data_IF_743770035406
#
_entry.id   IF_743770035406
#
_cell.length_a   1.000
_cell.length_b   1.000
_cell.length_c   1.000
_cell.angle_alpha   90.00
_cell.angle_beta   90.00
_cell.angle_gamma   90.00
#
_symmetry.space_group_name_H-M   'P 1'
#
loop_
_entity.id
_entity.type
_entity.pdbx_description
1 polymer ?
#
# COMPACT_ATOMS: atom_id res chain seq x y z
N UNK A 1 4.26 -2.58 -2.08
CA UNK A 1 2.92 -3.22 -2.90
C UNK A 1 3.83 -4.74 -3.15
N UNK A 2 3.55 -5.74 -3.52
CA UNK A 2 4.25 -6.96 -3.86
C UNK A 2 3.74 -7.21 -5.31
N UNK A 3 2.73 -6.73 -5.81
CA UNK A 3 2.22 -6.40 -7.14
C UNK A 3 2.78 -5.50 -8.06
N UNK A 4 3.16 -4.52 -7.81
CA UNK A 4 4.38 -3.11 -8.29
C UNK A 4 5.48 -3.35 -8.62
N UNK A 5 6.43 -4.62 -7.66
CA UNK A 5 7.93 -4.98 -7.87
C UNK A 5 7.47 -6.23 -8.89
N UNK A 6 6.41 -6.54 -9.05
CA UNK A 6 7.00 -7.66 -10.45
C UNK A 6 6.22 -6.85 -11.65
N UNK A 7 5.43 -6.19 -11.41
CA UNK A 7 5.13 -5.17 -12.89
C UNK A 7 6.70 -4.61 -13.51
N UNK A 8 7.01 -3.75 -12.28
CA UNK A 8 8.68 -3.07 -12.43
C UNK A 8 9.89 -4.09 -12.89
N UNK A 9 9.22 -5.43 -12.54
CA UNK A 9 10.68 -6.29 -13.00
C UNK A 9 10.19 -6.46 -14.83
N UNK A 10 9.17 -6.85 -14.82
CA UNK A 10 8.70 -6.89 -16.24
C UNK A 10 8.89 -5.87 -17.02
N UNK A 11 8.71 -4.97 -16.50
CA UNK A 11 9.03 -3.45 -17.43
C UNK A 11 10.66 -3.19 -17.88
N UNK A 12 11.40 -3.19 -16.57
CA UNK A 12 12.69 -2.97 -16.36
C UNK A 12 13.31 -4.19 -17.68
N UNK A 13 13.02 -5.43 -16.74
CA UNK A 13 13.61 -6.50 -17.82
C UNK A 13 13.73 -5.98 -19.30
N UNK A 14 12.91 -5.50 -20.09
CA UNK A 14 13.22 -5.43 -21.41
C UNK A 14 14.10 -4.10 -21.62
N UNK A 15 14.62 -3.01 -20.83
CA UNK A 15 15.72 -2.16 -20.90
C UNK A 15 16.86 -2.25 -20.48
N UNK A 16 16.96 -3.77 -19.51
CA UNK A 16 18.20 -4.26 -18.59
C UNK A 16 18.52 -5.33 -19.56
N UNK A 17 17.70 -6.29 -20.32
CA UNK A 17 18.38 -7.15 -21.48
C UNK A 17 19.24 -6.18 -22.57
N UNK A 18 18.58 -5.20 -23.27
CA UNK A 18 18.66 -4.36 -23.93
C UNK A 18 20.18 -3.43 -23.78
N UNK A 19 20.74 -3.67 -22.22
CA UNK A 19 21.58 -2.56 -21.53
C UNK A 19 22.42 -3.38 -21.53
N UNK A 20 22.26 -4.84 -21.33
CA UNK A 20 23.27 -6.08 -20.96
C UNK A 20 22.92 -5.95 -19.36
N UNK A 21 22.26 -5.42 -18.36
CA UNK A 21 22.42 -5.42 -16.81
C UNK A 21 21.61 -6.71 -16.62
N UNK A 22 22.00 -7.02 -15.27
CA UNK A 22 20.70 -8.00 -14.43
C UNK A 22 20.18 -7.49 -13.44
N UNK A 23 18.97 -7.54 -13.70
CA UNK A 23 17.66 -7.17 -12.48
C UNK A 23 17.26 -8.57 -12.41
N UNK A 24 16.56 -7.80 -10.48
CA UNK A 24 16.20 -9.55 -9.89
C UNK A 24 15.36 -8.48 -8.41
N UNK A 25 14.00 -9.01 -8.23
CA UNK A 25 13.28 -8.66 -7.52
C UNK A 25 13.57 -9.78 -5.89
N UNK A 26 13.27 -8.86 -4.85
CA UNK A 26 13.84 -9.72 -3.80
C UNK A 26 12.78 -8.86 -2.82
N UNK A 27 12.08 -10.05 -2.42
CA UNK A 27 11.10 -9.38 -0.84
C UNK A 27 10.62 -10.69 -0.15
N UNK A 28 9.37 -10.77 0.76
CA UNK A 28 9.10 -11.68 1.73
C UNK A 28 8.89 -13.26 1.22
N UNK A 29 7.98 -13.10 0.12
CA UNK A 29 7.87 -14.42 -0.51
C UNK A 29 8.75 -14.71 -1.56
N UNK A 30 10.42 -14.29 -1.41
CA UNK A 30 11.38 -14.65 -2.58
C UNK A 30 11.59 -16.31 -1.86
N UNK A 31 11.38 -16.88 -2.98
CA UNK A 31 12.14 -18.53 -2.50
C UNK A 31 13.41 -18.45 -1.69
N UNK A 32 13.79 -19.50 -1.25
CA UNK A 32 15.39 -19.65 -0.21
C UNK A 32 16.34 -19.95 -1.16
N UNK A 33 16.11 -20.80 -2.10
CA UNK A 33 17.03 -20.83 -2.93
C UNK A 33 17.80 -19.68 -3.94
N UNK A 34 16.53 -18.75 -4.32
CA UNK A 34 16.47 -17.70 -5.17
C UNK A 34 17.62 -16.63 -4.08
N UNK A 35 17.40 -16.04 -2.95
CA UNK A 35 17.85 -15.52 -1.97
C UNK A 35 18.78 -15.90 -1.73
N UNK A 36 19.60 -17.28 -2.16
CA UNK A 36 21.24 -17.92 -1.46
C UNK A 36 21.97 -17.63 -2.99
N UNK A 37 21.25 -17.62 -4.09
CA UNK A 37 21.53 -16.99 -4.73
C UNK A 37 22.28 -15.44 -5.32
N UNK A 38 21.12 -14.74 -4.67
CA UNK A 38 21.23 -13.29 -5.03
C UNK A 38 22.22 -13.25 -3.81
N UNK A 39 22.61 -13.54 -2.70
CA UNK A 39 23.50 -13.12 -2.14
C UNK A 39 24.70 -14.20 -2.66
N UNK A 40 25.09 -15.03 -3.06
CA UNK A 40 26.42 -15.19 -4.02
C UNK A 40 26.49 -14.37 -5.27
N UNK A 41 25.84 -13.91 -6.15
CA UNK A 41 25.73 -13.39 -7.23
C UNK A 41 24.39 -12.37 -7.29
N UNK A 42 24.55 -11.32 -6.80
CA UNK A 42 23.96 -10.02 -6.88
C UNK A 42 23.32 -9.43 -8.20
N UNK A 43 22.29 -8.98 -8.48
CA UNK A 43 21.91 -8.27 -9.34
C UNK A 43 22.44 -7.01 -9.95
N UNK A 44 23.09 -6.44 -10.64
CA UNK A 44 23.18 -4.92 -10.87
C UNK A 44 22.22 -3.94 -10.43
N UNK A 45 20.65 -4.52 -11.04
CA UNK A 45 19.70 -3.87 -10.18
C UNK A 45 18.82 -5.01 -9.31
N UNK A 46 18.30 -4.22 -8.39
CA UNK A 46 17.86 -5.07 -6.92
C UNK A 46 16.74 -4.28 -6.60
N UNK A 47 15.17 -4.81 -7.30
CA UNK A 47 13.86 -4.28 -6.77
C UNK A 47 13.92 -4.86 -5.64
N UNK A 48 13.54 -3.99 -4.47
CA UNK A 48 13.21 -4.68 -3.07
C UNK A 48 12.07 -3.94 -2.41
N UNK A 49 11.82 -4.25 -0.94
CA UNK A 49 10.68 -3.51 0.06
C UNK A 49 11.43 -3.31 0.68
N UNK A 50 11.05 -2.17 2.06
CA UNK A 50 11.84 -1.40 3.08
C UNK A 50 12.01 -2.74 3.79
N UNK A 51 11.60 -3.54 4.27
CA UNK A 51 11.47 -4.39 4.98
C UNK A 51 12.25 -5.77 4.56
N UNK A 52 12.51 -5.96 3.33
CA UNK A 52 13.74 -6.53 2.75
C UNK A 52 14.86 -5.70 2.97
N UNK A 53 14.70 -4.93 2.06
CA UNK A 53 16.57 -4.11 2.86
C UNK A 53 17.09 -3.94 3.83
N UNK A 54 16.63 -3.91 5.08
CA UNK A 54 16.10 -4.42 6.69
C UNK A 54 16.77 -5.72 6.55
N UNK A 55 15.80 -6.80 5.92
CA UNK A 55 16.26 -8.28 6.80
C UNK A 55 17.61 -8.37 5.75
N UNK A 56 18.48 -7.21 4.47
CA UNK A 56 19.59 -7.71 4.00
C UNK A 56 20.98 -6.78 4.57
N UNK A 57 20.67 -5.67 5.52
CA UNK A 57 21.36 -4.95 5.90
C UNK A 57 22.60 -5.59 7.07
N UNK A 58 21.88 -6.07 8.15
CA UNK A 58 22.88 -7.28 8.73
C UNK A 58 23.77 -8.37 7.86
N UNK A 59 23.79 -8.42 7.09
CA UNK A 59 23.81 -9.57 6.24
C UNK A 59 25.60 -9.59 6.27
N UNK A 60 26.60 -10.33 6.18
CA UNK A 60 27.74 -9.60 5.96
C UNK A 60 28.24 -9.96 4.26
N UNK A 61 27.75 -10.67 3.46
CA UNK A 61 28.32 -10.72 2.35
C UNK A 61 27.15 -10.02 1.36
N UNK A 62 26.15 -9.72 1.78
CA UNK A 62 25.12 -8.88 1.12
C UNK A 62 25.62 -7.44 1.55
N UNK A 63 26.36 -6.78 2.98
CA UNK A 63 26.75 -5.70 3.51
C UNK A 63 27.74 -5.47 2.00
N UNK A 64 28.95 -6.73 1.70
CA UNK A 64 30.09 -6.30 0.91
C UNK A 64 29.48 -6.27 -0.96
N UNK A 65 28.27 -6.53 -0.64
CA UNK A 65 27.76 -6.21 -2.22
C UNK A 65 26.91 -4.27 -2.40
N UNK A 66 26.24 -4.27 -0.77
CA UNK A 66 25.57 -3.17 -1.05
C UNK A 66 26.59 -2.02 -0.59
N UNK A 67 27.53 -2.02 -0.27
CA UNK A 67 28.75 -1.15 -0.22
C UNK A 67 29.09 -0.41 -1.77
N UNK A 68 28.86 -1.06 -2.90
CA UNK A 68 28.88 -1.02 -4.59
C UNK A 68 28.01 -0.10 -4.83
N UNK A 69 26.67 -0.02 -3.69
CA UNK A 69 25.81 0.97 -4.70
C UNK A 69 25.63 2.58 -4.37
N UNK A 70 25.42 3.13 -6.02
CA UNK A 70 25.48 3.97 -6.58
C UNK A 70 24.52 4.82 -6.49
N UNK A 71 23.68 4.55 -6.71
CA UNK A 71 21.99 5.29 -6.74
C UNK A 71 20.60 4.06 -5.98
N UNK A 72 19.89 4.97 -5.14
CA UNK A 72 18.45 4.07 -4.80
C UNK A 72 17.16 5.04 -5.17
N UNK A 73 16.67 3.88 -5.82
CA UNK A 73 15.25 4.84 -6.20
C UNK A 73 14.55 4.62 -5.32
N UNK A 74 13.57 5.05 -4.57
CA UNK A 74 12.47 4.57 -3.68
C UNK A 74 10.72 5.77 -4.48
N UNK A 75 10.31 4.71 -4.82
CA UNK A 75 9.00 5.01 -5.65
C UNK A 75 7.78 5.04 -4.45
N UNK A 76 6.57 5.92 -5.20
CA UNK A 76 5.94 6.36 -4.27
C UNK A 76 5.86 6.93 -3.06
N UNK A 77 6.81 7.94 -2.85
CA UNK A 77 7.49 8.48 -1.27
C UNK A 77 6.24 9.11 -0.71
N UNK A 78 5.36 9.66 -1.11
CA UNK A 78 4.07 10.11 -0.27
C UNK A 78 3.22 9.24 0.38
N UNK A 79 3.39 7.61 0.16
CA UNK A 79 2.87 7.09 1.14
C UNK A 79 3.82 6.43 2.08
N UNK A 80 5.30 6.65 1.58
CA UNK A 80 5.69 6.49 2.60
C UNK A 80 6.76 7.24 3.31
N UNK A 81 6.09 8.26 2.93
CA UNK A 81 6.47 9.64 4.51
C UNK A 81 5.47 9.48 5.15
N UNK A 82 3.99 9.35 4.94
CA UNK A 82 3.08 9.44 6.15
C UNK A 82 3.28 8.13 6.80
N UNK A 83 3.86 7.09 7.17
CA UNK A 83 3.46 5.77 7.32
C UNK A 83 4.84 5.68 8.55
N UNK A 84 5.18 4.92 9.07
CA UNK A 84 6.28 3.92 10.19
C UNK A 84 7.25 3.28 9.48
N UNK A 85 6.38 3.01 8.31
CA UNK A 85 7.11 1.62 7.41
C UNK A 85 8.28 2.73 6.15
N UNK A 86 7.79 4.31 5.96
CA UNK A 86 8.76 5.14 5.66
C UNK A 86 9.88 5.78 6.55
N UNK A 87 9.22 5.91 7.75
CA UNK A 87 10.18 6.05 8.65
C UNK A 87 11.27 5.02 8.67
N UNK A 88 10.82 3.87 8.68
CA UNK A 88 11.90 3.02 9.09
C UNK A 88 13.40 2.85 8.22
N UNK A 89 12.60 3.05 6.36
CA UNK A 89 13.35 3.33 5.58
C UNK A 89 14.71 4.03 5.27
N UNK A 90 13.46 5.58 5.94
CA UNK A 90 14.18 6.56 6.17
C UNK A 90 15.81 6.31 7.16
N UNK A 91 15.95 5.27 8.15
CA UNK A 91 17.17 4.75 8.83
C UNK A 91 17.78 3.86 7.86
N UNK A 92 16.97 3.16 7.45
CA UNK A 92 17.51 2.12 6.62
C UNK A 92 18.52 2.92 5.44
N UNK A 93 18.25 3.76 4.99
CA UNK A 93 19.36 4.82 3.99
C UNK A 93 20.65 5.08 4.85
N UNK A 94 20.03 5.68 5.83
CA UNK A 94 21.41 5.81 6.76
C UNK A 94 22.22 4.94 7.18
N UNK A 95 21.52 3.58 7.38
CA UNK A 95 22.39 2.73 7.49
C UNK A 95 22.89 1.84 6.38
N UNK A 96 22.47 2.32 5.26
CA UNK A 96 22.95 1.93 3.82
C UNK A 96 24.44 2.80 3.35
N UNK A 97 23.81 3.85 4.01
CA UNK A 97 25.48 5.10 3.62
C UNK A 97 26.34 4.79 4.82
N UNK A 98 26.20 4.36 6.17
CA UNK A 98 27.48 3.24 6.79
C UNK A 98 27.72 2.59 5.83
N UNK A 99 27.54 1.80 5.42
CA UNK A 99 27.75 0.54 4.25
C UNK A 99 28.74 0.92 3.08
N UNK A 100 28.00 2.07 2.91
CA UNK A 100 28.80 2.61 1.24
C UNK A 100 30.09 3.35 1.94
N UNK A 101 29.65 3.94 3.48
CA UNK A 101 30.96 4.47 3.50
C UNK A 101 31.03 6.61 2.71
N UNK A 102 30.67 6.38 1.40
CA UNK A 102 30.40 7.89 0.70
C UNK A 102 29.16 8.19 0.26
N UNK A 103 28.35 9.06 0.17
CA UNK A 103 27.22 9.35 -0.65
C UNK A 103 26.41 9.14 -1.74
N UNK A 104 25.55 8.24 -1.87
CA UNK A 104 25.33 7.99 -3.12
C UNK A 104 23.74 8.22 -3.79
N UNK A 105 23.91 8.53 -4.97
CA UNK A 105 22.28 8.95 -5.44
C UNK A 105 21.17 8.92 -4.94
N UNK A 106 20.15 9.85 -3.70
CA UNK A 106 18.57 9.25 -3.92
C UNK A 106 18.04 9.83 -4.83
N UNK A 107 17.06 9.09 -5.49
CA UNK A 107 15.84 9.53 -6.18
C UNK A 107 14.64 8.82 -6.05
N UNK A 108 13.73 10.06 -5.58
CA UNK A 108 12.42 9.50 -5.04
C UNK A 108 11.83 10.12 -6.46
N UNK A 109 10.90 9.22 -6.38
CA UNK A 109 9.59 9.31 -7.13
C UNK A 109 7.88 9.48 -6.67
N UNK A 110 7.35 10.47 -6.40
CA UNK A 110 6.21 10.37 -6.33
C UNK A 110 4.94 11.23 -7.31
N UNK A 111 3.99 10.48 -7.32
CA UNK A 111 2.29 11.46 -7.66
C UNK A 111 2.71 13.05 -7.06
N UNK A 112 2.14 13.76 -7.39
CA UNK A 112 1.46 15.16 -7.18
C UNK A 112 1.31 14.84 -5.72
N UNK A 113 2.16 15.98 -4.65
CA UNK A 113 2.17 16.35 -3.47
C UNK A 113 2.14 17.53 -3.17
N UNK A 114 1.80 17.84 -1.78
CA UNK A 114 1.27 19.51 -1.62
C UNK A 114 2.48 20.27 -1.01
N UNK A 115 3.24 19.26 -0.65
CA UNK A 115 4.70 19.64 -0.02
C UNK A 115 5.67 19.17 -0.23
N UNK A 116 6.19 19.46 -1.82
CA UNK A 116 7.40 18.67 -2.41
C UNK A 116 8.47 18.81 -1.25
N UNK A 117 8.90 20.21 -0.64
CA UNK A 117 10.20 20.52 -0.09
C UNK A 117 10.23 19.42 0.92
N UNK A 118 9.37 18.72 1.74
CA UNK A 118 9.38 18.49 3.19
C UNK A 118 9.34 16.89 2.42
N UNK A 119 8.62 16.51 1.55
CA UNK A 119 8.78 15.27 0.70
C UNK A 119 10.09 14.51 0.52
N UNK A 120 10.86 15.52 -0.24
CA UNK A 120 11.77 15.56 -0.67
C UNK A 120 13.18 15.16 0.23
N UNK A 121 12.98 16.24 1.29
CA UNK A 121 13.63 15.98 2.67
C UNK A 121 13.30 14.78 3.60
N UNK A 122 12.64 13.99 3.29
CA UNK A 122 11.86 13.16 4.38
C UNK A 122 13.18 11.87 3.52
N UNK A 123 13.24 11.73 2.38
CA UNK A 123 13.84 10.62 1.42
C UNK A 123 15.78 11.37 1.15
N UNK A 124 15.76 12.41 1.54
CA UNK A 124 17.43 13.16 1.18
C UNK A 124 17.61 12.50 2.68
N UNK A 125 17.35 12.96 3.97
CA UNK A 125 17.67 13.09 5.32
C UNK A 125 18.28 14.75 5.48
N UNK A 126 18.98 14.73 6.93
CA UNK A 126 18.99 16.00 7.33
C UNK A 126 20.24 16.53 6.71
N UNK A 127 20.77 17.57 6.35
CA UNK A 127 21.40 18.52 6.02
C UNK A 127 21.94 17.77 4.70
N UNK A 128 21.43 17.23 3.38
CA UNK A 128 21.69 17.10 2.11
C UNK A 128 20.80 18.22 1.17
N UNK A 129 21.64 18.62 0.21
CA UNK A 129 21.32 19.41 -1.17
C UNK A 129 20.16 18.69 -2.13
N UNK A 130 19.22 19.07 -2.33
CA UNK A 130 18.30 18.05 -3.01
C UNK A 130 17.56 19.14 -4.35
N UNK A 131 17.33 18.15 -5.16
CA UNK A 131 16.74 18.87 -6.75
C UNK A 131 15.39 18.60 -6.62
N UNK A 132 14.20 19.46 -6.80
CA UNK A 132 13.01 18.98 -6.64
C UNK A 132 12.68 19.38 -8.43
N UNK A 133 12.31 17.95 -9.11
CA UNK A 133 11.77 18.30 -10.35
C UNK A 133 9.93 17.97 -10.23
N UNK A 134 9.65 19.21 -10.69
CA UNK A 134 8.39 19.27 -10.96
C UNK A 134 7.78 18.45 -12.73
N UNK A 135 7.38 17.68 -13.20
CA UNK A 135 6.64 17.44 -14.23
C UNK A 135 5.30 17.42 -14.14
N UNK A 136 4.29 18.58 -14.90
CA UNK A 136 3.17 18.72 -15.12
C UNK A 136 3.28 18.67 -16.80
N UNK A 137 2.83 17.41 -16.94
CA UNK A 137 2.29 17.01 -18.13
C UNK A 137 1.15 17.66 -18.48
N UNK A 138 0.83 18.26 -19.54
CA UNK A 138 -0.80 18.96 -20.31
C UNK A 138 -1.44 17.51 -20.39
N UNK A 139 -1.71 17.02 -19.60
CA UNK A 139 -2.57 15.77 -19.12
C UNK A 139 -3.85 16.20 -19.14
N UNK A 140 -4.64 16.67 -20.29
CA UNK A 140 -6.53 16.77 -19.28
C UNK A 140 -7.14 16.04 -18.83
N UNK A 141 -7.89 16.76 -18.43
CA UNK A 141 -8.72 15.66 -17.40
C UNK A 141 -10.36 16.29 -17.33
N UNK A 142 -11.33 15.48 -17.20
CA UNK A 142 -12.76 15.68 -16.94
C UNK A 142 -13.21 15.29 -15.61
N UNK A 143 -13.57 15.73 -15.08
CA UNK A 143 -14.20 15.83 -13.60
C UNK A 143 -15.86 16.14 -13.71
N UNK A 144 -16.71 14.69 -13.72
CA UNK A 144 -17.79 15.40 -13.15
C UNK A 144 -18.61 15.01 -12.21
N UNK A 145 -19.23 15.45 -11.26
CA UNK A 145 -19.78 15.21 -10.10
C UNK A 145 -21.49 14.98 -10.49
N UNK A 146 -22.17 13.54 -10.13
CA UNK A 146 -23.25 13.44 -10.25
C UNK A 146 -24.08 12.31 -9.16
N UNK A 147 -24.88 13.37 -8.90
CA UNK A 147 -25.97 12.52 -7.56
C UNK A 147 -27.13 12.07 -8.59
N UNK A 148 -27.11 11.31 -8.65
CA UNK A 148 -28.66 10.75 -9.61
C UNK A 148 -29.94 10.07 -8.29
N UNK A 149 -30.57 10.97 -8.90
CA UNK A 149 -32.15 11.33 -8.06
C UNK A 149 -32.71 9.46 -8.61
N UNK A 150 -33.76 9.21 -7.85
CA UNK A 150 -34.61 8.14 -8.30
C UNK A 150 -35.58 8.46 -9.32
N UNK A 151 -35.52 7.62 -10.19
CA UNK A 151 -36.68 7.41 -11.30
C UNK A 151 -37.64 6.17 -10.82
N UNK A 152 -39.22 6.08 -11.57
CA UNK A 152 -39.66 5.08 -11.43
C UNK A 152 -39.15 3.53 -11.32
N UNK A 153 -38.25 3.28 -12.61
CA UNK A 153 -37.49 2.45 -12.89
C UNK A 153 -36.74 1.67 -11.41
N UNK A 154 -36.33 3.11 -10.66
CA UNK A 154 -35.58 2.79 -9.20
C UNK A 154 -35.74 2.37 -8.23
N UNK A 155 -37.55 2.86 -8.05
CA UNK A 155 -38.46 1.57 -6.97
C UNK A 155 -38.28 0.66 -7.12
N UNK A 156 -38.88 -0.04 -8.76
CA UNK A 156 -38.64 -1.79 -8.78
C UNK A 156 -37.32 -2.04 -8.77
N UNK A 157 -36.12 -1.40 -8.83
CA UNK A 157 -35.08 -2.15 -8.87
C UNK A 157 -34.38 -2.39 -7.44
N UNK A 158 -34.50 -1.06 -6.41
CA UNK A 158 -34.65 -1.18 -5.27
C UNK A 158 -35.43 -2.65 -4.66
N UNK A 159 -36.43 -2.51 -5.13
CA UNK A 159 -37.55 -3.78 -4.53
C UNK A 159 -36.17 -5.55 -4.68
N UNK A 160 -35.92 -5.75 -5.97
CA UNK A 160 -35.08 -6.76 -6.76
C UNK A 160 -33.72 -6.70 -5.77
N UNK A 161 -32.94 -5.43 -5.82
CA UNK A 161 -31.81 -5.46 -4.82
C UNK A 161 -32.16 -5.26 -3.46
N UNK A 162 -33.09 -5.22 -2.74
CA UNK A 162 -33.28 -5.33 -1.53
C UNK A 162 -32.98 -4.06 -0.53
N UNK A 163 -32.92 -2.33 -1.35
CA UNK A 163 -32.12 -1.04 -0.88
C UNK A 163 -32.95 -0.49 -1.20
N UNK A 164 -32.28 0.91 -0.97
CA UNK A 164 -33.07 2.30 -1.53
C UNK A 164 -33.41 2.60 -2.51
N UNK A 165 -34.23 3.19 -3.59
CA UNK A 165 -34.11 4.05 -4.27
C UNK A 165 -33.43 4.74 -4.97
N UNK A 166 -32.79 5.29 -3.55
CA UNK A 166 -31.76 6.61 -3.97
C UNK A 166 -30.63 5.50 -4.19
N UNK A 167 -29.88 4.13 -3.31
CA UNK A 167 -29.23 3.34 -3.88
C UNK A 167 -29.35 2.38 -5.33
N UNK A 168 -30.65 2.58 -5.56
CA UNK A 168 -30.41 1.42 -7.06
C UNK A 168 -30.27 2.94 -7.93
N UNK A 169 -30.58 4.23 -8.01
CA UNK A 169 -30.56 4.96 -8.59
C UNK A 169 -29.23 4.91 -8.94
N UNK A 170 -28.52 5.50 -7.55
CA UNK A 170 -26.78 5.06 -8.13
C UNK A 170 -26.08 3.89 -8.77
N UNK A 171 -26.49 2.55 -8.35
CA UNK A 171 -26.30 1.52 -8.79
C UNK A 171 -26.30 1.54 -10.48
N UNK A 172 -27.85 1.71 -10.96
CA UNK A 172 -28.03 2.09 -12.20
C UNK A 172 -27.00 2.85 -12.89
N UNK A 173 -26.90 4.24 -12.77
CA UNK A 173 -26.26 4.99 -12.91
C UNK A 173 -24.61 4.91 -13.20
N UNK A 174 -24.07 3.63 -12.25
CA UNK A 174 -23.14 2.76 -12.28
C UNK A 174 -23.08 2.32 -13.65
N UNK A 175 -23.99 1.70 -13.91
CA UNK A 175 -23.82 0.20 -14.94
C UNK A 175 -24.22 1.10 -16.09
N UNK A 176 -25.07 1.79 -16.13
CA UNK A 176 -24.78 2.93 -17.40
C UNK A 176 -23.29 3.49 -17.84
N UNK A 177 -22.92 3.71 -16.80
CA UNK A 177 -21.69 4.45 -17.26
C UNK A 177 -20.11 3.45 -17.60
N UNK A 178 -20.49 2.19 -16.83
CA UNK A 178 -19.71 0.46 -17.40
C UNK A 178 -20.11 0.54 -19.09
N UNK A 179 -21.44 0.39 -19.39
CA UNK A 179 -22.01 0.08 -20.34
C UNK A 179 -21.63 0.91 -21.69
N UNK A 180 -21.57 2.26 -21.29
CA UNK A 180 -20.94 3.24 -22.67
C UNK A 180 -19.58 3.58 -22.60
N UNK A 181 -18.42 2.62 -21.39
CA UNK A 181 -17.18 2.53 -21.96
C UNK A 181 -16.90 0.89 -22.46
N UNK A 182 -15.10 0.59 -22.81
CA UNK A 182 -14.93 -0.31 -23.23
C UNK A 182 -14.58 -1.19 -21.45
N UNK A 183 -13.60 -0.25 -20.85
CA UNK A 183 -12.76 -0.26 -19.37
C UNK A 183 -12.81 0.39 -18.36
N UNK A 184 -13.44 0.25 -17.78
CA UNK A 184 -13.80 0.96 -16.10
C UNK A 184 -13.82 0.40 -15.09
N UNK A 185 -12.74 1.72 -14.17
CA UNK A 185 -12.77 1.75 -12.41
C UNK A 185 -13.27 1.90 -12.14
N UNK A 186 -14.27 0.95 -10.92
CA UNK A 186 -15.29 1.51 -9.90
C UNK A 186 -14.24 1.59 -8.84
N UNK A 187 -13.98 2.70 -8.07
CA UNK A 187 -13.23 3.18 -6.69
C UNK A 187 -14.07 3.44 -5.98
N UNK A 188 -13.87 2.46 -4.61
CA UNK A 188 -14.74 2.25 -3.34
C UNK A 188 -13.43 3.33 -1.84
N UNK A 189 -14.40 3.80 -1.43
CA UNK A 189 -13.48 3.70 -0.05
C UNK A 189 -13.71 2.84 1.10
N UNK A 190 -14.35 1.76 0.64
CA UNK A 190 -13.99 0.28 1.83
C UNK A 190 -13.95 -0.94 0.91
N UNK A 191 -13.02 -1.91 1.17
CA UNK A 191 -13.62 -3.13 1.13
C UNK A 191 -15.30 -3.52 1.19
N UNK A 192 -15.64 -3.07 2.42
CA UNK A 192 -17.11 -3.43 2.95
C UNK A 192 -17.98 -3.19 1.26
N UNK A 193 -17.88 -1.48 1.01
CA UNK A 193 -18.54 -1.15 -0.35
C UNK A 193 -18.27 -1.64 -1.60
N UNK A 194 -17.31 -2.33 -1.67
CA UNK A 194 -16.62 -2.81 -2.80
C UNK A 194 -17.63 -4.04 -3.08
N UNK A 195 -17.50 -5.21 -2.13
CA UNK A 195 -18.63 -6.53 -2.02
C UNK A 195 -19.81 -6.18 -2.17
N UNK A 196 -20.55 -5.22 -1.31
CA UNK A 196 -21.76 -4.79 -0.84
C UNK A 196 -21.64 -4.36 -2.67
N UNK A 197 -21.45 -3.51 -3.11
CA UNK A 197 -21.24 -2.94 -5.10
C UNK A 197 -21.05 -4.47 -5.60
N UNK A 198 -20.53 -5.03 -5.66
CA UNK A 198 -20.31 -6.60 -6.75
C UNK A 198 -21.03 -7.53 -6.05
N UNK A 199 -21.55 -7.65 -5.14
CA UNK A 199 -23.06 -8.45 -4.89
C UNK A 199 -24.33 -8.05 -5.53
N UNK A 200 -24.18 -6.24 -5.22
CA UNK A 200 -25.53 -6.19 -6.08
C UNK A 200 -25.76 -6.13 -8.07
N UNK A 201 -23.97 -6.23 -8.29
CA UNK A 201 -24.01 -6.30 -9.49
C UNK A 201 -24.13 -7.76 -10.25
N UNK A 202 -24.31 -8.73 -9.18
CA UNK A 202 -24.04 -10.05 -9.13
C UNK A 202 -25.39 -10.77 -9.15
N UNK A 203 -26.14 -9.84 -8.51
CA UNK A 203 -27.67 -9.93 -8.36
C UNK A 203 -28.54 -9.69 -9.83
N UNK A 204 -28.05 -8.60 -10.79
CA UNK A 204 -28.28 -8.25 -11.90
C UNK A 204 -27.77 -9.07 -12.90
N UNK A 205 -26.70 -10.26 -12.78
CA UNK A 205 -26.18 -11.06 -13.95
C UNK A 205 -24.90 -10.01 -14.25
N UNK A 206 -24.16 -9.06 -13.52
CA UNK A 206 -23.39 -8.34 -14.74
C UNK A 206 -21.73 -9.06 -14.17
N UNK A 207 -21.56 -10.36 -14.67
CA UNK A 207 -20.43 -11.61 -14.36
C UNK A 207 -19.23 -10.49 -15.41
N UNK A 208 -19.20 -9.80 -16.09
CA UNK A 208 -17.88 -8.85 -16.52
C UNK A 208 -17.00 -7.65 -15.62
N UNK A 209 -18.39 -7.65 -14.13
CA UNK A 209 -17.63 -6.74 -13.26
C UNK A 209 -17.12 -8.00 -11.97
N UNK A 210 -15.51 -7.29 -11.90
CA UNK A 210 -15.03 -7.94 -10.74
C UNK A 210 -14.87 -7.31 -9.72
N UNK A 211 -14.52 -7.70 -8.72
CA UNK A 211 -14.39 -6.97 -7.36
C UNK A 211 -12.46 -7.05 -6.89
N UNK A 212 -11.85 -6.31 -6.64
CA UNK A 212 -10.51 -6.42 -6.54
C UNK A 212 -9.84 -5.61 -5.18
N UNK A 213 -9.32 -6.31 -4.37
CA UNK A 213 -9.08 -5.85 -3.17
C UNK A 213 -7.83 -6.44 -2.20
N UNK A 214 -6.75 -5.64 -1.17
CA UNK A 214 -6.83 -6.58 -0.74
C UNK A 214 -6.23 -7.61 0.32
N UNK A 215 -7.43 -8.22 0.39
CA UNK A 215 -8.20 -9.41 1.15
C UNK A 215 -8.18 -10.90 -0.14
N UNK A 216 -7.62 -10.24 -1.01
CA UNK A 216 -8.03 -11.23 -1.89
C UNK A 216 -6.10 -12.28 -2.26
N UNK A 217 -6.49 -13.55 -2.95
CA UNK A 217 -5.00 -14.02 -2.68
C UNK A 217 -4.80 -13.36 -3.89
N UNK A 218 -3.16 -13.94 -3.74
CA UNK A 218 -2.23 -13.16 -5.14
C UNK A 218 -2.91 -13.54 -6.41
N UNK A 219 -3.17 -14.75 -6.50
CA UNK A 219 -3.36 -15.81 -7.82
C UNK A 219 -4.52 -15.44 -8.48
N UNK A 220 -5.60 -15.17 -7.33
CA UNK A 220 -7.10 -14.39 -7.78
C UNK A 220 -6.79 -12.64 -8.40
N UNK A 221 -6.07 -11.95 -7.56
CA UNK A 221 -5.62 -10.76 -8.45
C UNK A 221 -5.35 -10.41 -9.53
N UNK A 222 -4.21 -11.47 -9.50
CA UNK A 222 -3.61 -11.57 -11.00
C UNK A 222 -4.25 -11.93 -11.89
N UNK A 223 -5.69 -13.15 -11.76
CA UNK A 223 -6.39 -13.13 -12.92
C UNK A 223 -7.61 -12.59 -12.65
N UNK A 224 -7.93 -11.75 -12.41
CA UNK A 224 -8.48 -10.64 -12.84
C UNK A 224 -8.29 -8.95 -13.11
N UNK A 225 -6.54 -9.39 -12.94
CA UNK A 225 -5.63 -7.81 -13.73
C UNK A 225 -5.42 -8.68 -15.02
N UNK A 226 -5.26 -9.60 -14.92
CA UNK A 226 -4.98 -10.44 -16.55
C UNK A 226 -6.36 -10.11 -17.44
N UNK A 227 -7.86 -10.66 -16.88
CA UNK A 227 -8.85 -10.75 -17.26
C UNK A 227 -9.49 -9.39 -18.03
N UNK A 228 -9.19 -8.80 -16.86
CA UNK A 228 -9.86 -7.01 -17.28
C UNK A 228 -8.57 -6.46 -18.55
N UNK A 229 -7.34 -7.00 -18.36
CA UNK A 229 -5.99 -6.43 -19.56
C UNK A 229 -6.03 -7.18 -21.12
N UNK A 230 -7.45 -8.48 -20.87
CA UNK A 230 -7.54 -8.94 -21.93
C UNK A 230 -9.16 -8.09 -22.50
N UNK A 231 -9.69 -7.57 -21.70
CA UNK A 231 -10.95 -7.06 -22.21
C UNK A 231 -12.08 -8.07 -21.92
N UNK A 232 -12.07 -9.33 -20.98
CA UNK A 232 -12.69 -9.98 -20.60
C UNK A 232 -14.23 -9.47 -19.28
N UNK A 233 -13.50 -8.44 -18.92
CA UNK A 233 -14.11 -7.73 -17.65
C UNK A 233 -14.44 -6.58 -18.25
N UNK A 234 -15.42 -5.65 -18.33
CA UNK A 234 -15.66 -4.60 -18.53
C UNK A 234 -15.21 -3.76 -17.32
N UNK A 235 -15.62 -4.10 -16.27
CA UNK A 235 -15.09 -3.29 -15.14
C UNK A 235 -14.73 -4.04 -13.96
N UNK A 236 -13.69 -2.96 -13.12
CA UNK A 236 -13.17 -3.85 -12.03
C UNK A 236 -13.54 -2.64 -10.64
N UNK A 237 -14.15 -3.13 -9.44
CA UNK A 237 -14.97 -2.54 -8.42
C UNK A 237 -13.42 -2.43 -7.37
N UNK A 238 -13.14 -1.48 -7.51
CA UNK A 238 -11.51 -1.83 -6.43
C UNK A 238 -11.52 -0.55 -5.14
N UNK A 239 -10.37 -0.96 -4.06
CA UNK A 239 -10.09 0.40 -3.14
C UNK A 239 -8.95 0.60 -4.07
N UNK A 240 -7.57 1.42 -3.15
CA UNK A 240 -6.36 1.73 -3.17
C UNK A 240 -5.52 0.72 -3.81
N UNK A 241 -6.25 -0.46 -4.01
CA UNK A 241 -4.89 -1.33 -4.22
C UNK A 241 -4.45 -1.01 -5.90
N UNK A 242 -5.67 -0.67 -7.01
CA UNK A 242 -5.43 -0.26 -8.19
C UNK A 242 -5.30 1.07 -8.65
N UNK A 243 -4.69 1.92 -7.58
CA UNK A 243 -4.84 3.67 -7.14
C UNK A 243 -3.22 3.93 -7.57
N UNK A 244 -2.56 3.31 -7.66
CA UNK A 244 -1.04 3.14 -7.70
C UNK A 244 -0.92 2.74 -8.81
N UNK A 245 0.86 2.76 -9.59
CA UNK A 245 1.61 2.53 -10.68
C UNK A 245 1.39 0.90 -11.44
N UNK A 246 0.49 -0.05 -11.27
CA UNK A 246 0.22 -1.33 -12.11
C UNK A 246 -0.01 -0.76 -13.36
N UNK A 247 0.62 -2.04 -14.38
CA UNK A 247 -0.48 -1.70 -15.86
C UNK A 247 -1.45 -2.90 -15.81
N UNK A 248 -2.85 -2.40 -15.82
CA UNK A 248 -3.74 -2.98 -15.71
C UNK A 248 -4.31 -3.02 -17.13
N UNK A 249 -3.59 -2.16 -18.20
CA UNK A 249 -4.04 -2.15 -19.32
C UNK A 249 -4.63 -0.65 -19.85
N UNK A 250 -5.52 -0.42 -20.91
CA UNK A 250 -6.11 1.03 -21.40
C UNK A 250 -7.38 0.92 -20.41
N UNK A 251 -7.80 1.98 -19.79
CA UNK A 251 -8.64 2.29 -19.05
C UNK A 251 -9.54 3.47 -19.28
N UNK A 252 -10.85 3.35 -20.00
CA UNK A 252 -11.49 4.60 -20.77
C UNK A 252 -12.45 5.43 -19.43
N UNK A 253 -12.64 5.48 -18.32
CA UNK A 253 -13.64 5.48 -17.37
C UNK A 253 -12.57 5.57 -15.79
N UNK A 254 -12.99 6.19 -15.40
CA UNK A 254 -12.76 6.29 -13.42
C UNK A 254 -14.01 6.69 -13.11
N UNK A 255 -14.63 5.66 -12.33
CA UNK A 255 -15.84 5.98 -11.65
C UNK A 255 -15.32 6.14 -9.67
N UNK A 256 -15.66 7.15 -9.84
CA UNK A 256 -14.98 7.14 -7.90
C UNK A 256 -17.15 7.30 -7.50
N UNK A 257 -16.95 6.15 -6.53
CA UNK A 257 -18.12 5.86 -5.75
C UNK A 257 -18.38 6.41 -4.49
N UNK A 258 -19.09 7.70 -3.81
CA UNK A 258 -18.60 8.56 -3.14
C UNK A 258 -17.48 9.47 -3.00
N UNK A 259 -17.66 10.63 -2.35
CA UNK A 259 -16.91 11.27 -2.06
C UNK A 259 -15.24 10.29 -2.49
N UNK A 260 -14.26 11.10 -3.45
CA UNK A 260 -12.49 10.57 -2.89
C UNK A 260 -12.25 10.92 -1.40
N UNK A 261 -12.77 11.89 -0.80
CA UNK A 261 -12.12 12.51 0.35
C UNK A 261 -10.80 13.32 0.42
N UNK A 262 -9.85 12.87 -0.34
CA UNK A 262 -8.89 13.61 -0.83
C UNK A 262 -8.33 13.94 -2.71
N UNK A 263 -7.98 14.78 -2.60
CA UNK A 263 -7.79 15.28 -4.08
C UNK A 263 -6.58 14.33 -4.48
N UNK A 264 -5.99 14.43 -4.02
CA UNK A 264 -4.93 13.61 -4.39
C UNK A 264 -4.78 12.26 -4.99
N UNK A 265 -5.91 11.56 -4.04
CA UNK A 265 -6.66 10.17 -4.55
C UNK A 265 -7.51 10.52 -6.23
N UNK A 266 -8.09 11.88 -5.83
CA UNK A 266 -9.27 11.91 -7.02
C UNK A 266 -8.12 12.24 -7.83
N UNK A 267 -6.66 12.82 -8.38
CA UNK A 267 -5.85 13.07 -9.57
C UNK A 267 -5.58 11.60 -9.68
N UNK A 268 -5.00 10.71 -8.85
CA UNK A 268 -4.48 9.37 -8.99
C UNK A 268 -5.15 8.64 -9.37
N UNK A 269 -5.93 8.34 -8.85
CA UNK A 269 -7.32 6.93 -9.44
C UNK A 269 -7.71 7.88 -10.85
N UNK A 270 -8.21 8.86 -11.16
CA UNK A 270 -8.63 9.62 -12.55
C UNK A 270 -7.41 9.23 -13.67
N UNK A 271 -6.00 9.89 -12.79
CA UNK A 271 -4.94 9.01 -13.56
C UNK A 271 -4.64 8.03 -14.50
N UNK A 272 -5.45 7.18 -13.93
CA UNK A 272 -5.68 6.02 -14.71
C UNK A 272 -6.28 5.45 -15.53
N UNK A 273 -7.51 6.60 -16.05
CA UNK A 273 -7.80 6.59 -17.31
C UNK A 273 -7.19 7.33 -18.26
N UNK A 274 -7.42 6.99 -19.66
CA UNK A 274 -6.70 7.89 -20.83
C UNK A 274 -4.86 7.64 -20.87
N UNK A 275 -4.21 6.49 -20.79
CA UNK A 275 -3.04 6.19 -20.76
C UNK A 275 -2.39 6.38 -21.89
N UNK A 276 -2.81 7.37 -22.81
CA UNK A 276 -1.84 8.33 -23.76
C UNK A 276 -1.87 9.50 -23.34
N UNK A 277 -0.21 10.05 -23.85
CA UNK A 277 -0.12 11.84 -23.16
C UNK A 277 -1.18 12.60 -24.30
N UNK A 278 -2.03 12.33 -24.85
CA UNK A 278 -2.92 12.89 -25.92
C UNK A 278 -4.42 12.72 -25.87
N UNK A 279 -4.74 11.68 -24.69
CA UNK A 279 -6.09 11.53 -24.15
C UNK A 279 -6.48 11.88 -23.02
N UNK A 280 -7.79 12.63 -23.15
CA UNK A 280 -7.95 13.14 -21.36
C UNK A 280 -8.63 12.31 -20.61
N UNK A 281 -8.08 12.08 -19.43
CA UNK A 281 -8.34 11.76 -18.03
C UNK A 281 -9.52 11.80 -17.65
N UNK A 282 -10.62 10.91 -18.19
CA UNK A 282 -12.36 11.06 -17.48
C UNK A 282 -12.38 10.37 -16.33
N UNK A 283 -13.24 10.92 -15.41
CA UNK A 283 -13.65 10.54 -14.06
C UNK A 283 -15.00 11.28 -13.83
N UNK A 284 -15.91 10.12 -13.33
CA UNK A 284 -17.21 10.49 -12.90
C UNK A 284 -17.16 9.97 -11.20
N UNK A 285 -17.70 11.11 -10.51
CA UNK A 285 -17.84 10.98 -9.24
C UNK A 285 -19.18 10.50 -8.53
N UNK A 286 -20.04 9.57 -7.98
CA UNK A 286 -21.33 9.18 -8.02
C UNK A 286 -21.69 9.83 -6.49
N UNK A 287 -22.31 10.00 -6.09
CA UNK A 287 -22.40 10.77 -4.62
C UNK A 287 -23.96 9.88 -3.87
N UNK A 288 -23.70 10.65 -2.70
CA UNK A 288 -25.15 10.00 -2.03
C UNK A 288 -26.12 11.37 -1.17
N UNK A 289 -24.95 11.34 -0.79
CA UNK A 289 -25.37 12.82 0.20
C UNK A 289 -25.19 14.21 -0.18
N UNK A 290 -25.77 15.23 0.51
CA UNK A 290 -25.44 16.89 -0.11
C UNK A 290 -23.78 17.07 1.14
N UNK A 291 -23.57 16.59 2.08
CA UNK A 291 -22.23 16.65 2.65
C UNK A 291 -21.13 15.63 1.19
N UNK A 292 -21.60 14.56 0.90
CA UNK A 292 -20.54 13.62 -0.42
C UNK A 292 -20.32 14.57 -1.58
N UNK A 293 -21.85 15.21 -1.77
CA UNK A 293 -21.88 16.31 -3.10
C UNK A 293 -20.77 16.98 -3.24
N UNK A 294 -20.95 17.86 -1.82
CA UNK A 294 -20.17 19.46 -1.58
C UNK A 294 -18.84 18.97 -1.36
N UNK A 295 -18.73 17.74 -0.78
CA UNK A 295 -17.27 17.68 -0.62
C UNK A 295 -16.10 17.29 -2.04
N UNK A 296 -16.91 16.12 -2.62
CA UNK A 296 -16.73 15.97 -4.26
C UNK A 296 -16.41 17.23 -5.24
N UNK A 297 -17.17 17.59 -4.74
CA UNK A 297 -17.02 19.59 -6.06
C UNK A 297 -16.33 20.16 -5.73
N UNK A 298 -15.83 20.49 -3.94
CA UNK A 298 -14.65 21.05 -3.66
C UNK A 298 -13.27 20.08 -4.02
N UNK A 299 -13.19 18.80 -4.19
CA UNK A 299 -12.27 18.27 -4.71
C UNK A 299 -11.70 18.42 -5.83
N UNK A 300 -13.31 18.60 -6.72
CA UNK A 300 -12.49 18.58 -8.32
C UNK A 300 -12.03 20.12 -8.44
N UNK A 301 -12.74 21.07 -7.53
CA UNK A 301 -12.05 22.46 -8.05
C UNK A 301 -10.72 22.28 -7.35
N UNK A 302 -10.42 21.71 -6.45
CA UNK A 302 -9.16 21.92 -5.95
C UNK A 302 -8.16 21.21 -6.85
N UNK A 303 -8.44 19.71 -7.41
CA UNK A 303 -8.27 19.00 -8.74
C UNK A 303 -7.59 19.66 -9.90
N UNK A 304 -8.63 20.53 -10.74
CA UNK A 304 -8.36 21.43 -11.73
C UNK A 304 -7.23 22.87 -11.04
N UNK A 305 -6.77 22.83 -10.01
CA UNK A 305 -5.89 23.98 -10.05
C UNK A 305 -4.94 23.19 -8.87
N UNK A 306 -4.40 21.61 -9.28
CA UNK A 306 -3.65 21.34 -8.50
C UNK A 306 -3.07 21.08 -7.46
N UNK A 307 -4.00 21.80 -6.68
CA UNK A 307 -4.02 21.96 -5.02
C UNK A 307 -4.24 20.49 -4.47
N UNK A 308 -3.20 20.45 -3.85
CA UNK A 308 -3.33 18.65 -2.93
C UNK A 308 -3.42 18.79 -1.94
N UNK A 309 -3.80 17.83 -1.01
CA UNK A 309 -3.37 18.65 0.40
C UNK A 309 -1.91 17.97 0.87
N UNK A 310 -1.35 18.97 1.82
CA UNK A 310 -0.09 18.04 2.09
C UNK A 310 0.43 16.86 2.91
N UNK A 311 1.36 16.37 2.74
CA UNK A 311 1.53 14.40 3.05
C UNK A 311 2.23 15.16 4.54
N UNK A 312 1.31 14.50 5.67
CA UNK A 312 2.22 14.61 6.79
C UNK A 312 2.84 13.36 7.17
N UNK A 313 4.46 14.11 7.73
CA UNK A 313 5.73 12.93 7.86
C UNK A 313 5.35 12.12 8.94
N UNK A 314 5.44 11.29 9.43
CA UNK A 314 4.87 10.69 10.70
C UNK A 314 6.45 10.58 11.16
N UNK A 315 6.60 11.84 12.10
CA UNK A 315 7.94 12.53 13.33
C UNK A 315 8.12 11.17 14.58
N UNK A 316 9.30 10.76 15.05
CA UNK A 316 9.70 10.31 16.09
C UNK A 316 8.70 9.06 16.86
N UNK A 317 8.69 7.81 16.11
CA UNK A 317 8.05 7.03 15.60
C UNK A 317 8.96 6.10 16.72
N UNK A 318 8.67 5.96 18.27
CA UNK A 318 9.72 5.49 19.55
C UNK A 318 9.42 3.52 18.72
N UNK A 319 8.96 2.92 18.73
CA UNK A 319 8.72 1.82 18.17
C UNK A 319 9.50 1.56 17.58
N UNK A 320 9.27 2.42 15.89
CA UNK A 320 10.42 2.27 14.74
C UNK A 320 12.01 2.94 15.12
N UNK A 321 12.14 3.37 16.43
CA UNK A 321 13.38 3.79 16.92
C UNK A 321 14.00 2.56 17.88
N UNK A 322 12.86 1.93 18.06
CA UNK A 322 13.55 0.63 19.12
C UNK A 322 13.92 -0.59 17.79
N UNK A 323 12.92 -1.00 16.82
CA UNK A 323 13.48 -1.78 16.19
C UNK A 323 14.56 -1.18 15.37
N UNK A 324 14.84 0.17 14.98
CA UNK A 324 16.47 0.64 14.50
C UNK A 324 17.26 0.46 15.19
N UNK A 325 17.07 0.81 16.12
CA UNK A 325 18.18 0.35 17.64
C UNK A 325 18.78 -0.99 17.67
N UNK A 326 17.99 -2.08 17.56
CA UNK A 326 18.38 -3.41 17.02
C UNK A 326 18.87 -3.50 16.38
N UNK A 327 18.21 -2.74 15.17
CA UNK A 327 18.60 -3.53 13.84
C UNK A 327 20.60 -2.58 13.55
N UNK A 328 21.16 -1.36 14.45
CA UNK A 328 22.50 -0.97 14.50
C UNK A 328 23.24 -1.60 14.92
N UNK A 329 22.46 -2.30 16.00
CA UNK A 329 23.17 -3.24 17.04
C UNK A 329 23.29 -4.89 16.20
N UNK A 330 22.16 -5.09 15.26
CA UNK A 330 22.78 -5.97 14.03
C UNK A 330 24.02 -6.32 13.04
N UNK A 331 24.23 -4.67 12.99
CA UNK A 331 25.11 -3.95 11.96
C UNK A 331 26.64 -3.81 12.51
N UNK A 332 26.88 -3.43 13.39
CA UNK A 332 27.63 -3.10 14.39
C UNK A 332 28.60 -4.12 15.32
N UNK A 333 27.70 -4.97 16.08
CA UNK A 333 27.96 -5.53 17.24
C UNK A 333 27.49 -4.94 18.38
N UNK A 334 28.40 -3.56 18.69
CA UNK A 334 28.05 -2.48 19.74
C UNK A 334 28.44 -1.57 18.99
N UNK A 335 27.43 -0.37 19.72
CA UNK A 335 27.70 1.02 19.59
C UNK A 335 27.58 2.23 20.69
N UNK A 336 28.00 3.10 20.67
CA UNK A 336 27.96 3.93 22.07
C UNK A 336 26.46 4.53 21.23
N UNK A 337 25.82 5.23 22.06
CA UNK A 337 25.03 6.37 22.76
C UNK A 337 25.28 6.96 21.10
N UNK A 338 26.71 7.94 21.58
CA UNK A 338 26.38 9.07 20.50
C UNK A 338 26.69 8.58 18.79
N UNK A 339 27.11 7.07 18.91
CA UNK A 339 27.18 6.93 17.36
C UNK A 339 25.27 6.76 17.19
N UNK A 340 24.76 5.71 17.93
CA UNK A 340 22.95 5.72 17.62
C UNK A 340 22.58 7.43 17.08
N UNK A 341 23.16 7.63 17.87
CA UNK A 341 22.12 9.49 17.76
C UNK A 341 22.31 10.27 16.54
N UNK A 342 23.51 9.90 16.16
CA UNK A 342 24.30 10.34 15.04
C UNK A 342 23.98 9.93 13.73
N UNK A 343 24.34 8.56 13.71
CA UNK A 343 23.02 7.97 12.47
C UNK A 343 21.47 8.14 12.66
N UNK A 344 20.97 8.38 13.42
CA UNK A 344 19.52 8.47 13.69
C UNK A 344 18.97 9.59 13.22
N UNK A 345 19.28 10.74 13.67
CA UNK A 345 19.53 11.93 13.30
C UNK A 345 19.83 12.87 12.26
N UNK A 346 20.75 11.94 11.46
CA UNK A 346 20.41 12.09 9.45
C UNK A 346 18.91 11.35 8.96
N UNK A 347 18.17 10.64 9.49
CA UNK A 347 17.12 10.56 9.04
C UNK A 347 16.24 11.69 9.43
N UNK A 348 15.63 12.26 8.41
CA UNK A 348 14.50 13.98 8.30
C UNK A 348 13.76 13.36 9.58
N UNK A 349 12.80 12.54 9.98
CA UNK A 349 11.68 12.28 10.77
C UNK A 349 12.54 11.87 12.05
N UNK A 350 13.77 12.03 12.21
CA UNK A 350 14.22 11.82 14.13
C UNK A 350 15.44 13.29 14.04
N UNK A 351 15.43 13.83 12.73
CA UNK A 351 16.65 14.78 13.20
C UNK A 351 16.09 16.22 14.43
N UNK A 352 15.16 16.13 14.94
CA UNK A 352 15.35 16.66 16.37
C UNK A 352 14.93 15.67 17.68
N UNK A 353 15.51 14.54 17.30
CA UNK A 353 15.11 13.71 18.42
C UNK A 353 15.85 13.99 19.77
N UNK A 354 15.53 14.00 21.16
CA UNK A 354 16.11 14.59 22.06
C UNK A 354 16.53 12.94 22.41
N UNK A 355 18.07 13.60 23.33
CA UNK A 355 18.98 12.81 23.90
C UNK A 355 18.01 11.60 24.81
N UNK A 356 17.73 12.33 25.97
CA UNK A 356 16.72 12.29 26.94
C UNK A 356 15.89 10.85 25.96
N UNK A 357 14.57 11.00 25.08
CA UNK A 357 14.09 10.13 24.56
C UNK A 357 14.83 8.60 24.14
N UNK A 358 15.44 9.11 23.55
CA UNK A 358 16.50 7.80 22.81
C UNK A 358 16.90 6.69 24.17
N UNK A 359 17.41 7.72 25.35
CA UNK A 359 17.48 6.79 26.24
C UNK A 359 16.32 6.17 27.05
N UNK A 360 14.94 6.91 27.45
CA UNK A 360 13.74 5.93 27.52
C UNK A 360 13.71 4.54 26.77
N UNK A 361 13.42 4.79 25.64
CA UNK A 361 13.79 4.10 24.58
C UNK A 361 14.48 2.67 24.90
N UNK A 362 15.71 3.19 24.96
CA UNK A 362 17.23 2.03 25.23
C UNK A 362 16.60 1.43 26.60
N UNK A 363 16.84 2.38 27.67
CA UNK A 363 16.26 1.52 29.22
C UNK A 363 15.46 0.69 28.97
N UNK A 364 13.72 0.79 28.08
CA UNK A 364 12.73 0.34 27.87
C UNK A 364 12.80 -0.91 27.70
N UNK A 365 13.91 -1.50 26.27
CA UNK A 365 14.69 -2.18 25.44
C UNK A 365 15.62 -3.11 26.44
N UNK A 366 16.43 -2.77 27.10
CA UNK A 366 17.45 -3.54 28.04
C UNK A 366 16.21 -4.20 29.46
N UNK A 367 15.14 -3.68 29.54
CA UNK A 367 14.36 -4.01 30.79
C UNK A 367 13.89 -5.37 30.16
N UNK A 368 13.96 -5.43 28.85
CA UNK A 368 12.81 -6.49 28.05
C UNK A 368 14.33 -8.11 28.15
N UNK A 369 15.34 -6.96 28.07
CA UNK A 369 16.79 -8.38 27.39
C UNK A 369 16.67 -8.13 26.28
N UNK A 370 16.04 -7.44 25.14
CA UNK A 370 16.34 -6.82 23.98
C UNK A 370 17.02 -6.01 23.19
N UNK A 371 18.44 -5.94 24.20
CA UNK A 371 19.44 -5.19 23.95
C UNK A 371 20.10 -5.05 25.60
N UNK A 372 21.43 -4.69 25.81
CA UNK A 372 22.28 -4.30 27.03
C UNK A 372 22.49 -2.80 26.98
N UNK A 373 22.32 -2.44 27.78
CA UNK A 373 22.54 -0.92 27.93
C UNK A 373 23.64 -1.20 29.50
N UNK A 374 25.10 -0.85 29.11
CA UNK A 374 26.36 -0.23 29.51
C UNK A 374 26.35 1.24 29.81
N UNK A 375 25.75 1.60 31.31
CA UNK A 375 25.11 2.96 31.46
C UNK A 375 26.66 3.56 31.62
N UNK A 376 27.88 3.41 32.62
CA UNK A 376 28.74 4.20 33.02
C UNK A 376 29.86 4.36 31.41
N UNK A 377 30.25 3.42 30.49
CA UNK A 377 30.60 3.63 29.07
C UNK A 377 29.31 4.16 28.32
N UNK A 378 28.45 4.34 28.49
CA UNK A 378 27.31 4.89 27.63
C UNK A 378 27.64 4.05 25.91
N UNK A 379 27.75 2.16 26.31
CA UNK A 379 27.79 1.51 24.98
C UNK A 379 26.51 0.61 25.46
N UNK A 380 25.69 0.41 23.96
CA UNK A 380 25.24 -0.85 23.42
C UNK A 380 25.84 -2.10 23.02
N UNK A 381 25.18 -3.21 23.59
CA UNK A 381 25.63 -4.33 23.32
C UNK A 381 24.31 -5.43 23.21
N UNK A 382 24.26 -6.04 22.22
CA UNK A 382 23.42 -7.50 21.71
C UNK A 382 23.22 -7.97 23.07
N UNK A 383 22.00 -8.17 23.32
CA UNK A 383 21.58 -9.58 24.22
C UNK A 383 20.88 -10.74 23.65
N UNK A 384 20.59 -11.24 24.30
CA UNK A 384 20.04 -12.83 23.97
C UNK A 384 19.31 -12.59 22.89
N UNK A 385 18.23 -12.08 23.25
CA UNK A 385 17.11 -11.81 22.99
C UNK A 385 17.12 -11.04 21.49
N UNK A 386 18.38 -10.20 21.50
CA UNK A 386 18.41 -8.63 19.94
C UNK A 386 17.78 -9.46 18.83
N UNK A 387 18.61 -10.26 18.03
CA UNK A 387 19.11 -11.33 17.26
C UNK A 387 17.25 -11.80 16.48
N UNK A 388 16.38 -12.12 17.79
CA UNK A 388 15.01 -12.58 17.52
C UNK A 388 13.62 -11.14 17.01
N UNK A 389 13.96 -10.53 18.31
CA UNK A 389 13.32 -9.14 18.14
C UNK A 389 13.77 -8.43 16.84
N UNK A 390 14.61 -8.42 16.32
CA UNK A 390 15.03 -7.50 14.99
C UNK A 390 13.78 -8.32 13.71
N UNK A 391 14.50 -9.79 13.62
CA UNK A 391 14.49 -10.47 12.61
C UNK A 391 12.43 -10.89 12.58
N UNK A 392 12.04 -11.15 13.64
CA UNK A 392 10.53 -11.08 14.01
C UNK A 392 9.58 -9.60 13.80
N UNK A 393 10.40 -8.54 14.04
CA UNK A 393 9.41 -7.34 14.06
C UNK A 393 9.99 -6.44 12.47
N UNK A 394 10.09 -7.21 11.80
CA UNK A 394 10.90 -6.53 10.44
C UNK A 394 10.00 -5.42 9.37
N UNK A 395 8.43 -5.90 9.78
CA UNK A 395 7.16 -5.21 9.17
C UNK A 395 6.65 -4.01 10.33
N UNK A 396 6.79 -2.59 10.26
CA UNK A 396 5.55 -1.51 10.61
C UNK A 396 4.04 -2.08 10.75
N UNK A 397 3.98 -3.00 9.53
CA UNK A 397 2.44 -3.57 9.26
C UNK A 397 2.03 -4.02 10.36
N UNK A 398 1.10 -3.37 11.41
CA UNK A 398 0.36 -4.48 12.14
C UNK A 398 0.21 -5.84 11.62
N UNK A 399 0.60 -6.91 12.31
CA UNK A 399 -0.01 -8.80 11.94
C UNK A 399 -1.62 -8.28 12.28
N UNK A 400 -2.08 -7.94 11.57
CA UNK A 400 -3.63 -8.73 12.13
C UNK A 400 -3.79 -9.83 11.87
N UNK A 401 -4.33 -10.78 13.02
CA UNK A 401 -5.13 -11.51 12.87
C UNK A 401 -5.55 -12.14 11.72
N UNK A 402 -5.60 -12.86 10.38
CA UNK A 402 -6.76 -13.39 9.30
C UNK A 402 -7.37 -15.25 9.95
N UNK A 403 -8.36 -15.14 9.83
CA UNK A 403 -9.23 -15.72 10.67
C UNK A 403 -9.55 -16.65 8.85
N UNK A 404 -9.40 -17.98 8.58
CA UNK A 404 -9.73 -18.30 7.46
C UNK A 404 -11.40 -18.65 7.24
N UNK A 405 -11.73 -18.49 6.01
CA UNK A 405 -13.46 -18.73 5.97
C UNK A 405 -13.28 -19.93 4.87
N UNK A 406 -14.07 -20.73 5.85
CA UNK A 406 -14.84 -22.09 4.89
C UNK A 406 -16.03 -22.39 4.55
N UNK A 407 -15.98 -22.86 3.41
CA UNK A 407 -17.40 -23.77 3.12
C UNK A 407 -17.77 -24.57 3.61
N UNK A 408 -18.65 -24.64 4.57
CA UNK A 408 -19.02 -26.13 5.13
C UNK A 408 -18.96 -26.87 4.39
N UNK A 409 -20.33 -26.90 3.09
CA UNK A 409 -20.47 -27.71 2.49
C UNK A 409 -19.03 -27.85 1.48
N UNK A 410 -18.81 -27.69 0.99
CA UNK A 410 -17.60 -27.82 0.08
C UNK A 410 -16.14 -28.58 0.76
N UNK A 411 -16.06 -28.06 2.13
CA UNK A 411 -14.55 -27.77 2.92
C UNK A 411 -13.58 -27.14 2.19
N UNK A 412 -13.75 -25.81 1.46
CA UNK A 412 -13.05 -25.17 0.37
C UNK A 412 -12.81 -23.72 0.89
N UNK A 413 -11.59 -22.98 1.40
CA UNK A 413 -11.41 -22.32 1.81
C UNK A 413 -11.72 -20.85 0.60
N UNK A 414 -12.47 -20.40 1.10
CA UNK A 414 -13.16 -18.76 0.60
C UNK A 414 -12.64 -17.69 0.62
N UNK A 415 -12.01 -17.21 1.95
CA UNK A 415 -11.44 -16.43 1.95
C UNK A 415 -10.78 -16.07 3.48
N UNK A 416 -10.24 -14.75 3.59
CA UNK A 416 -9.87 -14.79 5.42
C UNK A 416 -10.41 -13.36 5.82
N UNK A 417 -10.84 -13.44 7.04
CA UNK A 417 -11.37 -12.25 7.81
C UNK A 417 -10.42 -11.49 8.96
N UNK A 418 -10.69 -10.36 9.06
CA UNK A 418 -9.78 -9.88 9.55
C UNK A 418 -9.68 -9.50 11.13
N UNK A 419 -8.83 -9.46 11.93
CA UNK A 419 -9.01 -9.61 13.70
C UNK A 419 -10.31 -8.55 13.87
N UNK A 420 -10.30 -7.41 13.66
CA UNK A 420 -11.20 -6.53 13.67
C UNK A 420 -12.84 -6.91 13.44
N UNK A 421 -12.39 -7.26 12.31
CA UNK A 421 -13.89 -7.56 11.65
C UNK A 421 -14.56 -9.00 12.54
N UNK A 422 -13.56 -9.79 13.34
CA UNK A 422 -13.67 -10.81 14.27
C UNK A 422 -13.78 -10.62 15.90
N UNK A 423 -13.02 -9.83 16.23
CA UNK A 423 -13.88 -9.19 17.54
C UNK A 423 -14.93 -8.33 17.59
N UNK A 424 -15.32 -7.51 16.81
CA UNK A 424 -15.96 -6.36 16.97
C UNK A 424 -17.55 -6.86 16.02
N UNK A 425 -17.44 -7.53 15.05
CA UNK A 425 -18.60 -7.44 14.05
C UNK A 425 -18.86 -9.21 13.88
N UNK A 426 -18.11 -10.03 14.09
CA UNK A 426 -18.36 -11.25 13.31
C UNK A 426 -19.01 -12.09 14.70
N UNK A 427 -20.47 -12.04 14.89
CA UNK A 427 -21.59 -13.12 15.84
C UNK A 427 -21.94 -14.41 14.97
N UNK A 428 -22.37 -14.80 15.76
CA UNK A 428 -23.39 -16.65 14.74
C UNK A 428 -24.83 -15.49 15.03
N UNK A 429 -25.04 -16.25 13.49
CA UNK A 429 -26.12 -15.31 12.17
C UNK A 429 -25.66 -14.26 11.85
N UNK A 430 -24.77 -14.07 11.64
CA UNK A 430 -24.01 -12.77 11.14
C UNK A 430 -24.01 -12.66 9.49
N UNK A 431 -24.71 -12.20 8.86
CA UNK A 431 -24.84 -12.46 6.97
C UNK A 431 -23.64 -11.51 7.07
N UNK A 432 -22.51 -12.11 6.14
CA UNK A 432 -21.79 -10.65 5.79
C UNK A 432 -21.22 -11.32 4.27
N UNK A 433 -20.79 -10.36 3.21
CA UNK A 433 -20.57 -10.42 1.96
C UNK A 433 -19.18 -10.80 1.89
N UNK A 434 -18.89 -11.87 0.97
CA UNK A 434 -16.97 -12.00 0.79
C UNK A 434 -17.48 -12.89 -0.84
N UNK A 435 -16.24 -11.98 -1.80
CA UNK A 435 -16.67 -12.38 -3.20
C UNK A 435 -18.19 -11.92 -3.99
N UNK A 436 -19.06 -11.17 -3.27
CA UNK A 436 -20.05 -10.74 -3.74
C UNK A 436 -21.00 -11.87 -3.91
N UNK A 437 -21.11 -12.65 -2.69
CA UNK A 437 -21.65 -13.91 -2.12
C UNK A 437 -22.37 -13.58 -0.48
N UNK A 438 -24.02 -13.30 -0.52
CA UNK A 438 -24.38 -13.69 0.91
C UNK A 438 -23.46 -15.03 1.78
N UNK A 439 -22.73 -14.82 3.04
CA UNK A 439 -22.30 -16.01 3.43
C UNK A 439 -23.22 -15.78 5.66
N UNK A 440 -23.31 -16.50 5.29
CA UNK A 440 -23.81 -16.78 7.29
C UNK A 440 -23.05 -18.18 7.91
N UNK A 441 -22.49 -16.87 9.21
CA UNK A 441 -21.57 -17.23 9.84
C UNK A 441 -22.59 -18.39 10.99
N UNK A 442 -21.96 -19.64 10.78
CA UNK A 442 -22.58 -20.71 11.43
C UNK A 442 -21.97 -20.90 13.08
N UNK A 443 -20.72 -21.08 13.57
CA UNK A 443 -20.22 -21.26 14.37
C UNK A 443 -18.72 -20.84 14.35
N UNK A 444 -18.36 -20.36 15.83
CA UNK A 444 -16.71 -20.08 16.02
C UNK A 444 -16.15 -21.43 16.77
N UNK A 445 -14.76 -21.52 16.20
CA UNK A 445 -14.30 -22.36 17.09
C UNK A 445 -13.26 -21.72 17.29
N UNK A 446 -12.52 -21.49 18.68
CA UNK A 446 -11.26 -20.61 19.04
C UNK A 446 -9.99 -20.87 18.54
N UNK A 447 -10.03 -22.27 18.11
CA UNK A 447 -8.81 -22.78 17.75
C UNK A 447 -8.37 -22.70 15.95
N UNK A 448 -9.63 -22.76 15.51
CA UNK A 448 -9.22 -23.29 13.56
C UNK A 448 -9.91 -22.64 12.59
N UNK A 449 -11.81 -21.88 12.42
CA UNK A 449 -12.20 -21.69 11.11
C UNK A 449 -13.31 -20.85 11.48
N UNK A 450 -13.65 -20.07 10.98
CA UNK A 450 -14.92 -19.84 10.75
C UNK A 450 -15.66 -19.81 9.54
N UNK A 451 -16.78 -20.86 9.90
CA UNK A 451 -17.46 -21.93 9.21
C UNK A 451 -18.62 -20.79 8.50
N UNK A 452 -18.84 -20.96 7.12
CA UNK A 452 -20.14 -20.24 6.74
C UNK A 452 -20.78 -21.08 5.54
N UNK A 453 -21.98 -20.91 5.88
CA UNK A 453 -23.05 -21.57 4.80
C UNK A 453 -23.26 -20.15 3.58
N UNK A 454 -23.15 -21.07 1.96
CA UNK A 454 -23.64 -19.79 1.59
C UNK A 454 -25.67 -20.18 2.00
N UNK A 455 -25.69 -19.01 2.19
CA UNK A 455 -27.50 -18.82 2.09
C UNK A 455 -27.81 -18.09 0.43
N UNK A 456 -27.95 -19.56 -0.17
CA UNK A 456 -28.72 -18.97 -0.96
C UNK A 456 -29.93 -18.75 -0.61
#
# INVERSE_FOLDING_TARGET
MRALNRDLLKRLSFWAQHLGLTVEVRHGDTEMKLRRRQAISPPQMLVTTPETLQAILPGSRMRQHLSHVRHVVVDEVHELASSKRGVQLSIALERLFDVVGEEFQRVGLSATVGNPEEVAQFIAGTGRKIRIVQALPPKGYSYNVENPLPTDADYELAGKLRTSPEAAARIRRVLELVDSHKSTLIFVNSRTNAEMLGHKFGQLGRADIAVHHGSLSKEERVQIEDEFKAGVLRAIICTSTLELGIDIGNVDLVVQYLSPRQVSSLIQRVGRSGHRLDMLSEGVIVTAFPDDTLESTAAVRKAYKNKVEPVLIHEDALDVLAHQTAGLLMDKGSLTIKELMATVRRAYPYRNLKEKTLLDVIDFLDSLDELRFEKEGKVLRRARKSRRYYFENLSMIPDERRYPIVNVISDRKIGTLGDEFMAIRARVGLNFIVRGKVWRKLLYDKSIHCLLINTK
#
